data_IF_183120599578
#
_entry.id   IF_183120599578
#
_cell.length_a   1.000
_cell.length_b   1.000
_cell.length_c   1.000
_cell.angle_alpha   90.00
_cell.angle_beta   90.00
_cell.angle_gamma   90.00
#
_symmetry.space_group_name_H-M   'P 1'
#
loop_
_entity.id
_entity.type
_entity.pdbx_description
1 polymer ?
#
# COMPACT_ATOMS: atom_id res chain seq x y z
N UNK A 1 -22.38 -4.21 45.59
CA UNK A 1 -21.48 -3.61 44.36
C UNK A 1 -21.40 -4.80 43.69
N UNK A 2 -22.39 -4.53 42.68
CA UNK A 2 -21.88 -5.45 41.97
C UNK A 2 -20.64 -4.77 40.68
N UNK A 3 -19.74 -6.02 40.42
CA UNK A 3 -18.78 -5.78 39.33
C UNK A 3 -18.71 -5.47 38.14
N UNK A 4 -18.18 -4.35 37.70
CA UNK A 4 -18.21 -3.50 36.47
C UNK A 4 -17.32 -4.65 35.21
N UNK A 5 -17.19 -6.04 35.90
CA UNK A 5 -16.71 -7.10 35.22
C UNK A 5 -17.55 -7.82 33.90
N UNK A 6 -18.43 -7.95 34.11
CA UNK A 6 -19.49 -9.06 33.36
C UNK A 6 -19.73 -8.40 32.27
N UNK A 7 -19.99 -7.27 31.82
CA UNK A 7 -20.23 -6.19 30.62
C UNK A 7 -18.96 -6.25 29.52
N UNK A 8 -17.32 -6.54 29.98
CA UNK A 8 -16.45 -6.99 29.13
C UNK A 8 -16.45 -8.49 28.82
N UNK A 9 -16.62 -8.92 29.64
CA UNK A 9 -16.95 -10.85 28.78
C UNK A 9 -18.00 -10.81 28.08
N UNK A 10 -18.76 -9.72 27.72
CA UNK A 10 -20.16 -10.31 27.16
C UNK A 10 -19.64 -9.64 25.61
N UNK A 11 -19.01 -8.31 25.48
CA UNK A 11 -18.20 -7.76 24.65
C UNK A 11 -17.20 -8.60 23.56
N UNK A 12 -16.45 -9.58 24.81
CA UNK A 12 -15.27 -10.35 24.30
C UNK A 12 -15.97 -11.12 23.05
N UNK A 13 -17.13 -11.90 23.29
CA UNK A 13 -18.37 -13.04 22.72
C UNK A 13 -18.20 -12.14 21.30
N UNK A 14 -18.61 -10.99 21.57
CA UNK A 14 -18.64 -10.40 19.66
C UNK A 14 -17.58 -10.26 18.57
N UNK A 15 -16.05 -10.54 19.20
CA UNK A 15 -14.99 -10.50 19.03
C UNK A 15 -14.42 -11.71 18.35
N UNK A 16 -14.64 -12.54 17.40
CA UNK A 16 -14.23 -14.24 17.19
C UNK A 16 -13.45 -14.42 17.62
N UNK A 17 -13.30 -14.86 19.35
CA UNK A 17 -12.17 -15.61 19.89
C UNK A 17 -13.13 -16.69 20.24
N UNK A 18 -12.13 -17.69 20.08
CA UNK A 18 -12.28 -19.57 20.27
C UNK A 18 -12.58 -19.28 21.47
N UNK A 19 -12.03 -18.62 22.65
CA UNK A 19 -12.42 -19.07 24.35
C UNK A 19 -11.91 -17.67 25.09
N UNK A 20 -12.30 -17.19 25.86
CA UNK A 20 -11.83 -16.10 27.09
C UNK A 20 -11.10 -16.80 28.19
N UNK A 21 -10.72 -16.76 28.81
CA UNK A 21 -9.31 -17.01 30.26
C UNK A 21 -9.22 -15.83 30.95
N UNK A 22 -10.10 -16.09 31.97
CA UNK A 22 -9.68 -15.28 32.98
C UNK A 22 -8.56 -15.66 34.03
N UNK A 23 -7.99 -14.27 33.91
CA UNK A 23 -6.65 -14.00 35.20
C UNK A 23 -7.00 -14.07 36.48
N UNK A 24 -6.38 -14.78 37.16
CA UNK A 24 -5.37 -15.84 37.27
C UNK A 24 -5.64 -17.10 36.21
N UNK A 25 -4.81 -17.57 35.47
CA UNK A 25 -5.14 -18.49 34.00
C UNK A 25 -4.85 -19.77 34.70
N UNK A 26 -5.99 -19.91 34.92
CA UNK A 26 -6.26 -21.83 35.66
C UNK A 26 -6.03 -22.72 34.65
N UNK A 27 -4.84 -24.07 34.78
CA UNK A 27 -4.84 -25.44 33.87
C UNK A 27 -5.49 -25.51 33.56
N UNK A 28 -7.02 -25.87 33.98
CA UNK A 28 -7.84 -26.48 33.88
C UNK A 28 -8.97 -25.74 32.39
N UNK A 29 -8.93 -24.35 32.63
CA UNK A 29 -9.87 -23.70 31.50
C UNK A 29 -9.13 -23.26 30.58
N UNK A 30 -7.68 -23.11 30.86
CA UNK A 30 -6.26 -23.12 29.49
C UNK A 30 -6.68 -24.73 28.83
N UNK A 31 -6.77 -25.54 29.80
CA UNK A 31 -6.87 -26.92 28.76
C UNK A 31 -8.37 -26.85 27.91
N UNK A 32 -9.42 -26.60 28.60
CA UNK A 32 -10.87 -26.63 27.93
C UNK A 32 -10.84 -25.60 26.38
N UNK A 33 -10.00 -24.29 26.87
CA UNK A 33 -10.16 -23.69 25.31
C UNK A 33 -9.26 -24.35 24.36
N UNK A 34 -8.14 -25.14 24.46
CA UNK A 34 -7.17 -26.28 23.72
C UNK A 34 -8.06 -27.30 23.43
N UNK A 35 -8.83 -27.92 24.31
CA UNK A 35 -9.83 -28.70 23.70
C UNK A 35 -11.04 -28.68 22.50
N UNK A 36 -11.04 -27.07 22.84
CA UNK A 36 -11.92 -26.84 22.04
C UNK A 36 -11.80 -26.10 20.82
N UNK A 37 -10.53 -25.60 20.72
CA UNK A 37 -9.65 -25.41 19.55
C UNK A 37 -9.47 -26.71 18.88
N UNK A 38 -9.09 -27.75 19.45
CA UNK A 38 -8.39 -29.21 19.06
C UNK A 38 -9.55 -29.84 18.06
N UNK A 39 -10.71 -29.33 18.63
CA UNK A 39 -12.08 -29.75 17.69
C UNK A 39 -12.91 -29.18 16.72
N UNK A 40 -12.07 -27.78 16.30
CA UNK A 40 -12.33 -27.21 15.05
C UNK A 40 -11.95 -28.21 13.81
N UNK A 41 -12.48 -28.39 13.19
CA UNK A 41 -12.67 -29.09 12.19
C UNK A 41 -11.48 -28.55 11.41
N UNK A 42 -10.83 -28.82 10.25
CA UNK A 42 -10.27 -27.99 9.23
C UNK A 42 -10.60 -27.15 8.14
N UNK A 43 -12.15 -27.93 8.01
CA UNK A 43 -13.08 -26.65 7.02
C UNK A 43 -13.29 -25.68 7.66
N UNK A 44 -13.60 -25.89 9.21
CA UNK A 44 -14.12 -24.30 9.86
C UNK A 44 -12.87 -23.23 10.13
N UNK A 45 -11.31 -24.09 10.38
CA UNK A 45 -9.91 -23.30 10.33
C UNK A 45 -9.98 -22.97 9.07
N UNK A 46 -10.21 -23.33 7.93
CA UNK A 46 -9.75 -22.81 6.26
C UNK A 46 -10.89 -21.25 6.30
N UNK A 47 -12.20 -22.03 6.52
CA UNK A 47 -13.06 -20.42 6.43
C UNK A 47 -13.20 -19.87 7.58
N UNK A 48 -12.34 -19.90 8.62
CA UNK A 48 -12.08 -18.88 9.54
C UNK A 48 -10.56 -17.86 8.98
N UNK A 49 -9.58 -18.81 8.48
CA UNK A 49 -8.55 -18.18 8.15
C UNK A 49 -8.76 -16.89 6.69
N UNK A 50 -9.29 -17.65 6.34
CA UNK A 50 -10.17 -17.08 4.96
C UNK A 50 -11.30 -15.55 4.96
N UNK A 51 -11.69 -15.74 6.15
CA UNK A 51 -12.29 -14.99 6.31
C UNK A 51 -11.25 -13.60 6.87
N UNK A 52 -10.15 -14.09 7.75
CA UNK A 52 -9.02 -13.02 8.20
C UNK A 52 -8.55 -12.70 7.28
N UNK A 53 -8.53 -13.45 5.85
CA UNK A 53 -7.36 -12.62 4.88
C UNK A 53 -8.39 -11.93 4.02
N UNK A 54 -9.58 -12.18 4.64
CA UNK A 54 -10.91 -10.93 4.02
C UNK A 54 -10.74 -10.03 4.39
N UNK A 55 -10.53 -9.85 6.01
CA UNK A 55 -9.96 -8.77 7.01
C UNK A 55 -8.88 -8.59 6.57
N UNK A 56 -8.14 -8.85 6.30
CA UNK A 56 -6.58 -8.91 5.65
C UNK A 56 -6.86 -8.03 3.98
N UNK A 57 -7.32 -6.97 4.57
CA UNK A 57 -7.25 -5.71 3.74
C UNK A 57 -6.16 -5.73 2.27
N UNK A 58 -5.84 -6.61 1.74
CA UNK A 58 -4.91 -6.09 0.82
C UNK A 58 -5.34 -4.38 0.44
N UNK A 59 -4.06 -3.61 0.87
CA UNK A 59 -4.44 -2.55 0.88
C UNK A 59 -5.15 -2.14 -0.81
N UNK A 60 -6.68 -1.59 -0.78
CA UNK A 60 -7.16 -1.22 -2.14
C UNK A 60 -6.35 -0.65 -2.54
N UNK A 61 -5.37 -0.48 -3.58
CA UNK A 61 -4.69 0.41 -3.87
C UNK A 61 -6.00 1.06 -5.05
N UNK A 62 -6.00 2.04 -5.32
CA UNK A 62 -6.97 2.80 -6.37
C UNK A 62 -6.53 2.41 -7.99
N UNK A 63 -7.29 2.24 -9.03
CA UNK A 63 -6.86 1.96 -10.33
C UNK A 63 -7.34 3.12 -10.99
N UNK A 64 -7.54 4.27 -10.49
CA UNK A 64 -8.38 5.74 -11.58
C UNK A 64 -7.84 6.43 -10.55
N UNK A 65 -7.82 7.92 -11.37
CA UNK A 65 -7.54 9.37 -10.18
C UNK A 65 -9.05 9.81 -10.78
N UNK A 66 -9.22 10.94 -9.85
CA UNK A 66 -10.37 11.83 -10.40
C UNK A 66 -9.40 13.45 -10.45
N UNK A 67 -9.09 14.12 -11.37
CA UNK A 67 -8.63 15.11 -11.51
C UNK A 67 -9.79 15.87 -12.33
N UNK A 68 -9.93 17.54 -11.29
CA UNK A 68 -10.53 18.86 -11.28
C UNK A 68 -9.88 19.26 -12.94
N UNK A 69 -10.77 19.37 -13.56
CA UNK A 69 -10.39 20.00 -15.05
C UNK A 69 -11.45 20.76 -15.26
N UNK A 70 -11.29 22.78 -14.83
CA UNK A 70 -12.38 23.43 -14.94
C UNK A 70 -13.59 22.94 -13.79
N UNK A 71 -14.62 22.61 -15.22
CA UNK A 71 -16.17 22.19 -14.45
C UNK A 71 -16.42 20.82 -14.15
N UNK A 72 -15.09 20.07 -15.11
CA UNK A 72 -15.27 18.75 -15.03
C UNK A 72 -14.53 17.80 -13.92
N UNK A 73 -14.87 16.74 -13.99
CA UNK A 73 -14.01 15.17 -13.24
C UNK A 73 -13.50 14.26 -14.53
N UNK A 74 -12.19 14.81 -14.20
CA UNK A 74 -11.46 13.49 -15.37
C UNK A 74 -11.16 12.03 -14.81
N UNK A 75 -11.46 11.32 -15.41
CA UNK A 75 -11.02 10.02 -14.60
C UNK A 75 -9.90 9.52 -15.90
N UNK A 76 -8.88 9.19 -15.07
CA UNK A 76 -7.40 8.68 -15.35
C UNK A 76 -7.49 7.65 -14.85
N UNK A 77 -6.95 6.66 -15.82
CA UNK A 77 -6.46 5.24 -15.12
C UNK A 77 -5.08 5.24 -14.50
N UNK A 78 -4.52 4.55 -13.68
CA UNK A 78 -2.98 4.37 -13.36
C UNK A 78 -2.43 4.06 -14.07
N UNK A 79 -2.82 3.09 -14.93
CA UNK A 79 -2.16 2.18 -15.99
C UNK A 79 -1.40 3.23 -17.31
N UNK A 80 -2.23 4.83 -17.28
CA UNK A 80 -2.48 5.55 -17.61
C UNK A 80 -1.20 7.17 -17.55
N UNK A 81 -0.64 6.55 -16.17
CA UNK A 81 0.45 7.51 -15.65
C UNK A 81 1.67 7.01 -15.78
N UNK A 82 2.40 8.07 -16.19
CA UNK A 82 3.95 8.06 -16.11
C UNK A 82 4.37 7.94 -14.55
N UNK A 83 4.28 9.16 -14.79
CA UNK A 83 4.85 9.95 -13.33
C UNK A 83 4.08 10.90 -12.28
N UNK A 84 4.00 11.21 -11.02
CA UNK A 84 3.86 12.36 -10.38
C UNK A 84 5.07 13.22 -10.04
N UNK A 85 4.68 14.74 -10.41
CA UNK A 85 6.08 15.21 -10.06
C UNK A 85 5.61 16.59 -9.54
N UNK A 86 6.76 16.79 -8.12
CA UNK A 86 6.64 17.96 -7.64
C UNK A 86 7.33 18.99 -7.85
N UNK A 87 6.90 20.18 -7.56
CA UNK A 87 7.88 22.22 -7.83
C UNK A 87 6.84 22.92 -7.41
N UNK A 88 7.71 23.47 -6.46
CA UNK A 88 6.83 25.32 -5.99
C UNK A 88 5.73 24.92 -5.06
N UNK A 89 5.85 23.79 -4.53
CA UNK A 89 4.34 23.25 -3.99
C UNK A 89 3.27 22.53 -4.17
N UNK A 90 3.28 22.74 -5.78
CA UNK A 90 2.44 22.17 -6.54
C UNK A 90 2.89 20.93 -7.37
N UNK A 91 1.90 19.81 -7.28
CA UNK A 91 1.93 18.24 -7.94
C UNK A 91 1.19 18.73 -9.15
N UNK A 92 1.76 17.49 -10.00
CA UNK A 92 1.72 17.64 -11.53
C UNK A 92 1.31 15.74 -11.65
N UNK A 93 0.45 15.18 -12.58
CA UNK A 93 0.41 13.86 -12.88
C UNK A 93 0.31 13.86 -14.30
N UNK A 94 1.38 13.25 -14.91
CA UNK A 94 1.99 13.10 -16.37
C UNK A 94 1.86 11.84 -16.72
N UNK A 95 0.66 12.00 -17.74
CA UNK A 95 0.45 10.58 -18.69
C UNK A 95 1.41 10.12 -19.54
N UNK A 96 1.30 8.90 -20.18
CA UNK A 96 2.28 8.50 -20.97
C UNK A 96 2.07 8.75 -22.38
N UNK A 97 0.75 10.10 -22.63
CA UNK A 97 0.27 10.64 -23.65
C UNK A 97 1.43 11.90 -23.89
N UNK A 98 2.18 12.31 -22.81
CA UNK A 98 2.58 13.55 -22.75
C UNK A 98 1.67 14.47 -22.13
N UNK A 99 0.45 14.36 -21.33
CA UNK A 99 -0.40 15.35 -20.70
C UNK A 99 0.29 15.41 -19.90
N UNK A 100 -0.07 16.60 -18.87
CA UNK A 100 0.13 16.68 -17.41
C UNK A 100 -1.34 17.72 -16.96
N UNK A 101 -1.28 17.23 -15.48
CA UNK A 101 -2.78 18.10 -14.92
C UNK A 101 -2.21 18.53 -13.53
N UNK A 102 -2.54 19.36 -12.80
CA UNK A 102 -2.46 19.99 -11.79
C UNK A 102 -3.08 18.59 -11.18
N UNK A 103 -2.61 18.19 -9.81
CA UNK A 103 -3.15 17.31 -8.80
C UNK A 103 -3.06 17.49 -7.46
N UNK A 104 -3.96 18.13 -6.33
CA UNK A 104 -3.60 18.83 -5.03
C UNK A 104 -3.43 17.68 -4.25
N UNK A 105 -2.54 16.90 -4.55
CA UNK A 105 -2.22 15.94 -3.02
C UNK A 105 -0.29 16.16 -3.39
N UNK A 106 -0.19 15.58 -1.94
CA UNK A 106 1.44 15.70 -1.55
C UNK A 106 1.27 14.65 -2.17
N UNK A 107 2.81 14.02 -2.56
CA UNK A 107 3.56 13.11 -3.40
C UNK A 107 3.65 11.98 -2.25
N UNK A 108 3.46 12.37 -0.57
CA UNK A 108 3.16 11.40 0.48
C UNK A 108 2.04 10.94 0.57
N UNK A 109 0.82 11.51 0.34
CA UNK A 109 -0.63 10.98 0.12
C UNK A 109 -0.83 10.35 -0.86
N UNK A 110 0.33 10.30 -2.37
CA UNK A 110 -0.50 9.71 -3.34
C UNK A 110 0.26 8.25 -3.17
N UNK A 111 1.91 8.50 -3.05
CA UNK A 111 2.28 7.05 -2.77
C UNK A 111 1.58 6.25 -1.74
N UNK A 112 0.96 6.66 -0.88
CA UNK A 112 0.28 5.78 0.49
C UNK A 112 -0.71 5.51 -0.02
N UNK A 113 -1.36 5.72 -1.38
CA UNK A 113 -2.43 5.05 -2.26
C UNK A 113 -2.59 4.33 -3.57
N UNK A 114 -0.87 4.10 -3.78
CA UNK A 114 -0.77 3.46 -5.02
C UNK A 114 0.00 2.16 -4.84
N UNK A 115 -0.20 1.07 -5.50
CA UNK A 115 0.57 -0.33 -5.45
C UNK A 115 1.95 -0.18 -5.54
N UNK A 116 2.78 -0.26 -4.39
CA UNK A 116 4.06 -0.58 -4.64
C UNK A 116 4.55 -1.36 -5.51
N UNK A 117 4.01 -2.14 -6.34
CA UNK A 117 4.25 -2.99 -7.28
C UNK A 117 5.02 -1.91 -8.74
N UNK A 118 3.68 -1.31 -8.79
CA UNK A 118 3.67 -0.14 -10.03
C UNK A 118 4.23 0.75 -9.94
N UNK A 119 4.47 1.96 -8.76
CA UNK A 119 4.67 3.09 -8.50
C UNK A 119 6.10 2.91 -7.33
N UNK A 120 7.00 3.62 -7.31
CA UNK A 120 7.84 3.90 -6.31
C UNK A 120 8.13 5.50 -6.13
N UNK A 121 8.47 6.03 -5.00
CA UNK A 121 9.17 6.81 -4.51
C UNK A 121 10.43 7.33 -5.46
N UNK A 122 10.62 7.69 -6.36
CA UNK A 122 12.02 7.84 -7.20
C UNK A 122 13.10 8.82 -6.09
N UNK A 123 12.48 9.82 -5.81
CA UNK A 123 13.28 10.88 -4.90
C UNK A 123 12.34 11.83 -4.17
N UNK A 124 12.69 13.06 -3.98
CA UNK A 124 11.80 14.35 -3.37
C UNK A 124 10.81 14.65 -4.40
N UNK A 125 11.35 15.20 -5.34
CA UNK A 125 10.14 15.52 -6.59
C UNK A 125 9.20 14.49 -7.36
N UNK A 126 9.62 12.89 -7.31
CA UNK A 126 9.14 12.29 -8.13
C UNK A 126 8.94 11.20 -7.31
N UNK A 127 7.43 10.50 -8.22
CA UNK A 127 6.84 9.26 -7.97
C UNK A 127 6.57 8.70 -9.73
N UNK A 128 7.70 7.17 -9.65
CA UNK A 128 7.27 6.82 -11.56
C UNK A 128 6.70 6.06 -11.23
N UNK A 129 6.13 5.76 -12.27
CA UNK A 129 5.21 4.13 -12.85
C UNK A 129 6.82 3.23 -13.40
N UNK A 130 6.39 2.05 -13.04
CA UNK A 130 7.43 0.87 -13.67
C UNK A 130 7.37 0.93 -14.73
N UNK A 131 5.99 1.03 -15.71
CA UNK A 131 6.19 0.58 -17.12
C UNK A 131 6.24 1.83 -18.03
N UNK A 132 6.64 2.76 -16.97
CA UNK A 132 7.11 4.29 -17.94
C UNK A 132 8.83 4.43 -17.73
N UNK A 133 9.44 3.38 -17.01
CA UNK A 133 10.80 3.53 -17.14
C UNK A 133 11.34 2.66 -18.14
N UNK A 134 12.17 4.00 -19.43
CA UNK A 134 12.35 3.79 -20.29
C UNK A 134 14.53 2.78 -20.20
N UNK A 135 14.46 3.73 -19.90
CA UNK A 135 15.94 3.44 -19.44
C UNK A 135 16.44 4.02 -18.08
N UNK A 136 17.73 3.16 -17.82
CA UNK A 136 18.36 3.27 -16.34
C UNK A 136 19.98 3.56 -16.67
N UNK A 137 20.57 4.65 -16.82
CA UNK A 137 21.92 4.88 -16.86
C UNK A 137 22.97 5.08 -15.55
N UNK A 138 23.81 3.92 -15.23
CA UNK A 138 24.33 4.49 -14.50
C UNK A 138 25.46 5.95 -14.14
N UNK A 139 24.67 6.61 -13.22
CA UNK A 139 25.52 8.08 -13.06
C UNK A 139 26.50 7.93 -12.08
N UNK A 140 27.15 9.49 -12.02
CA UNK A 140 28.67 9.87 -11.58
C UNK A 140 27.94 9.14 -9.53
N UNK A 141 28.87 8.65 -8.98
CA UNK A 141 29.05 8.34 -7.54
C UNK A 141 27.87 7.20 -7.65
N UNK A 142 27.42 6.50 -8.19
CA UNK A 142 26.59 5.29 -8.26
C UNK A 142 25.40 5.94 -8.02
N UNK A 143 24.95 6.76 -8.39
CA UNK A 143 23.46 7.19 -8.77
C UNK A 143 23.32 6.42 -9.94
N UNK A 144 21.74 6.47 -9.91
CA UNK A 144 21.34 6.21 -11.44
C UNK A 144 20.89 7.38 -11.65
N UNK A 145 20.68 7.56 -13.49
CA UNK A 145 19.78 8.23 -14.23
C UNK A 145 18.46 7.93 -14.77
N UNK A 146 17.22 7.82 -14.31
CA UNK A 146 16.55 7.23 -14.88
C UNK A 146 15.86 8.17 -15.83
N UNK A 147 15.37 7.68 -17.28
CA UNK A 147 14.60 7.96 -18.78
C UNK A 147 13.05 7.39 -18.48
N UNK A 148 12.31 8.23 -18.70
CA UNK A 148 10.93 7.78 -18.96
C UNK A 148 10.71 7.57 -20.16
N UNK A 149 9.36 6.90 -20.50
CA UNK A 149 8.54 6.79 -22.30
C UNK A 149 8.35 8.35 -22.46
N UNK A 150 8.41 9.81 -21.35
CA UNK A 150 7.84 11.00 -21.74
C UNK A 150 8.62 12.11 -21.36
N UNK A 151 9.19 13.32 -21.73
CA UNK A 151 9.70 14.48 -21.48
C UNK A 151 8.82 14.52 -20.02
N UNK A 152 10.17 15.19 -19.08
CA UNK A 152 9.32 15.19 -17.50
C UNK A 152 10.50 16.83 -17.65
N UNK A 153 9.74 17.32 -16.57
CA UNK A 153 10.58 19.43 -16.24
C UNK A 153 12.13 18.82 -15.58
N UNK A 154 12.27 17.91 -15.31
CA UNK A 154 13.84 17.46 -14.56
C UNK A 154 14.41 16.33 -14.54
N UNK A 155 15.19 16.20 -14.29
CA UNK A 155 16.24 14.79 -14.69
C UNK A 155 16.16 13.90 -13.18
N UNK A 156 15.56 12.58 -13.21
CA UNK A 156 15.06 12.05 -12.16
C UNK A 156 16.51 10.68 -11.70
N UNK A 157 16.85 11.49 -10.64
CA UNK A 157 17.89 10.84 -10.00
C UNK A 157 17.57 10.23 -9.41
N UNK A 158 18.04 8.62 -9.04
CA UNK A 158 18.16 7.92 -7.62
C UNK A 158 19.30 7.94 -6.97
N UNK A 159 19.00 8.33 -5.39
CA UNK A 159 20.35 8.34 -4.65
C UNK A 159 21.13 6.72 -4.57
N UNK A 160 22.40 7.01 -4.32
CA UNK A 160 23.57 6.14 -4.20
C UNK A 160 22.58 5.09 -3.05
N UNK A 161 21.77 5.15 -2.21
CA UNK A 161 21.69 4.35 -0.97
C UNK A 161 20.01 3.75 -1.88
N UNK A 162 19.93 4.14 -2.40
CA UNK A 162 18.49 3.68 -3.25
C UNK A 162 18.51 3.16 -4.13
N UNK A 163 19.57 2.82 -4.86
CA UNK A 163 19.85 2.37 -6.21
C UNK A 163 19.79 0.66 -5.84
N UNK A 164 19.76 0.10 -4.86
CA UNK A 164 19.84 -1.04 -4.96
C UNK A 164 18.19 -1.37 -5.01
N UNK A 165 17.53 -0.85 -3.73
CA UNK A 165 16.02 -1.19 -4.03
C UNK A 165 15.55 -0.96 -5.05
N UNK A 166 15.78 0.17 -5.90
CA UNK A 166 15.30 0.48 -7.00
C UNK A 166 15.79 -0.83 -7.72
N UNK A 167 17.00 -1.19 -8.33
CA UNK A 167 17.05 -2.20 -8.86
C UNK A 167 16.34 -3.25 -8.95
N UNK A 168 16.14 -3.67 -7.60
CA UNK A 168 15.26 -5.02 -7.43
C UNK A 168 13.65 -4.97 -7.69
N UNK A 169 13.25 -3.55 -7.56
CA UNK A 169 11.76 -3.08 -7.69
C UNK A 169 12.02 -3.42 -9.06
N UNK A 170 12.07 -2.98 -10.62
CA UNK A 170 12.39 -2.94 -11.96
C UNK A 170 12.31 -4.55 -11.65
N UNK A 171 13.09 -5.43 -11.40
CA UNK A 171 13.28 -6.49 -11.96
C UNK A 171 12.50 -7.96 -11.38
N UNK A 172 11.79 -7.59 -9.80
CA UNK A 172 10.90 -8.37 -9.49
C UNK A 172 9.51 -8.01 -10.10
N UNK A 173 9.44 -9.54 -10.75
CA UNK A 173 8.40 -9.80 -10.88
C UNK A 173 7.09 -10.83 -9.71
N UNK A 174 6.52 -9.87 -10.24
CA UNK A 174 5.03 -10.58 -8.78
C UNK A 174 4.61 -11.89 -9.54
#
# INVERSE_FOLDING_TARGET
MLFRSDQYAIDAFKVNSIDYILKPIKPEELKRALDKFSRWNHQDIIHYLSQLTQLSTTPKYKDKLLIPVKDKLLPISLKDVSCFYTADKNTYVYLKTGNSYPYAKTLEQIISSLSPADFIRANKQFIISRDSVKDITIWFDSRLLVTLDIEVPERIYISKNKASEFKSWIVSLE
#
